data_IF_042974707697
#
_entry.id   IF_042974707697
#
_cell.length_a   1.000
_cell.length_b   1.000
_cell.length_c   1.000
_cell.angle_alpha   90.00
_cell.angle_beta   90.00
_cell.angle_gamma   90.00
#
_symmetry.space_group_name_H-M   'P 1'
#
loop_
_entity.id
_entity.type
_entity.pdbx_description
1 polymer ?
#
# COMPACT_ATOMS: atom_id res chain seq x y z
N UNK A 1 -3.77 -30.30 -10.15
CA UNK A 1 -3.22 -28.92 -10.40
C UNK A 1 -2.30 -28.56 -9.45
N UNK A 2 -1.00 -27.99 -9.13
CA UNK A 2 -0.49 -27.60 -7.85
C UNK A 2 -1.01 -25.89 -7.45
N UNK A 3 -0.82 -25.85 -6.73
CA UNK A 3 -1.42 -24.01 -6.51
C UNK A 3 0.27 -23.53 -6.07
N UNK A 4 0.49 -22.17 -6.62
CA UNK A 4 2.08 -22.17 -6.12
C UNK A 4 1.94 -20.73 -6.11
N UNK A 5 2.61 -20.11 -4.54
CA UNK A 5 2.55 -18.88 -3.95
C UNK A 5 3.76 -18.17 -3.47
N UNK A 6 4.03 -17.21 -3.92
CA UNK A 6 5.29 -15.96 -3.72
C UNK A 6 4.34 -14.84 -2.43
N UNK A 7 5.55 -14.61 -1.54
CA UNK A 7 5.15 -13.65 -0.88
C UNK A 7 6.03 -12.84 -0.62
N UNK A 8 6.24 -11.20 -0.49
CA UNK A 8 6.95 -10.33 0.01
C UNK A 8 6.61 -9.41 0.61
N UNK A 9 7.68 -8.61 1.33
CA UNK A 9 7.08 -7.88 2.73
C UNK A 9 8.18 -6.62 2.41
N UNK A 10 7.99 -5.01 2.28
CA UNK A 10 8.09 -4.30 2.18
C UNK A 10 8.18 -3.05 2.91
N UNK A 11 9.31 -2.41 3.66
CA UNK A 11 8.93 -1.12 5.01
C UNK A 11 8.41 0.07 3.95
N UNK A 12 7.53 0.21 4.45
CA UNK A 12 6.66 1.37 4.53
C UNK A 12 6.62 2.52 5.54
N UNK A 13 7.75 2.65 6.58
CA UNK A 13 8.27 3.18 7.29
C UNK A 13 8.54 4.97 6.93
N UNK A 14 8.40 6.16 7.21
CA UNK A 14 8.24 7.27 6.62
C UNK A 14 9.83 7.57 6.81
N UNK A 15 10.74 8.54 6.36
CA UNK A 15 12.12 9.10 6.15
C UNK A 15 12.17 10.78 7.04
N UNK A 16 10.64 11.22 6.72
CA UNK A 16 10.04 12.83 6.54
C UNK A 16 9.18 12.63 7.58
N UNK A 17 8.52 13.72 7.94
CA UNK A 17 7.18 13.95 9.18
C UNK A 17 6.48 14.11 7.77
N UNK A 18 4.88 13.12 8.80
CA UNK A 18 4.13 13.33 7.60
C UNK A 18 2.92 13.25 8.76
N UNK A 19 2.27 13.93 7.89
CA UNK A 19 0.42 13.92 8.62
C UNK A 19 0.14 12.55 8.96
N UNK A 20 -0.52 12.01 9.71
CA UNK A 20 -1.33 10.93 9.92
C UNK A 20 -2.60 11.14 9.53
N UNK A 21 -3.58 9.68 9.09
CA UNK A 21 -4.62 9.62 8.42
C UNK A 21 -5.39 9.59 9.60
N UNK A 22 -6.78 9.90 9.12
CA UNK A 22 -8.31 8.94 9.88
C UNK A 22 -8.69 10.16 11.35
N UNK A 23 -7.72 10.82 11.85
CA UNK A 23 -8.36 11.40 13.04
C UNK A 23 -8.11 13.26 12.33
N UNK A 24 -8.84 13.68 12.17
CA UNK A 24 -9.35 15.30 11.10
C UNK A 24 -8.74 16.31 12.08
N UNK A 25 -8.90 16.41 13.38
CA UNK A 25 -8.16 17.35 14.90
C UNK A 25 -6.83 17.35 14.80
N UNK A 26 -5.87 16.43 14.10
CA UNK A 26 -4.66 16.43 14.06
C UNK A 26 -4.05 17.87 12.89
N UNK A 27 -3.30 18.59 13.96
CA UNK A 27 -2.73 19.65 13.15
C UNK A 27 -1.47 19.77 12.85
N UNK A 28 -0.44 18.74 13.26
CA UNK A 28 0.90 18.72 12.99
C UNK A 28 0.91 17.32 12.64
N UNK A 29 2.22 17.45 11.66
CA UNK A 29 2.79 15.74 11.66
C UNK A 29 3.22 15.02 12.68
N UNK A 30 3.65 13.63 12.09
CA UNK A 30 4.06 12.93 13.41
C UNK A 30 5.28 13.30 13.95
N UNK A 31 5.41 12.95 15.50
CA UNK A 31 6.66 13.37 16.04
C UNK A 31 7.86 12.09 16.47
N UNK A 32 7.40 10.73 15.98
CA UNK A 32 8.29 9.91 15.68
C UNK A 32 7.43 8.17 15.00
N UNK A 33 8.57 7.95 15.20
CA UNK A 33 7.71 6.13 14.98
C UNK A 33 7.92 5.32 16.03
N UNK A 34 6.51 4.80 16.40
CA UNK A 34 6.50 3.83 17.48
C UNK A 34 7.05 2.07 16.75
N UNK A 35 6.29 1.64 15.64
CA UNK A 35 6.34 0.75 15.38
C UNK A 35 6.79 0.75 13.88
N UNK A 36 7.34 0.06 13.24
CA UNK A 36 7.93 -0.03 11.77
C UNK A 36 6.39 -0.20 10.71
N UNK A 37 6.12 0.40 9.49
CA UNK A 37 5.28 0.28 9.05
C UNK A 37 5.43 -0.98 7.73
N UNK A 38 4.30 -1.87 7.19
CA UNK A 38 4.69 -2.49 5.98
C UNK A 38 3.95 -2.71 4.67
N UNK A 39 4.24 -3.04 4.08
CA UNK A 39 3.10 -3.41 2.87
C UNK A 39 3.59 -4.83 2.41
N UNK A 40 2.79 -5.94 2.56
CA UNK A 40 3.10 -7.19 2.32
C UNK A 40 2.14 -7.51 1.12
N UNK A 41 2.60 -8.36 0.27
CA UNK A 41 2.37 -8.93 -0.61
C UNK A 41 2.06 -10.01 -0.58
N UNK A 42 0.77 -11.11 -1.16
CA UNK A 42 0.87 -12.52 -1.42
C UNK A 42 0.56 -12.81 -3.02
N UNK A 43 1.40 -13.20 -4.08
CA UNK A 43 1.06 -14.05 -5.01
C UNK A 43 0.32 -15.20 -5.49
N UNK A 44 -0.57 -15.43 -6.03
CA UNK A 44 -0.70 -17.16 -6.06
C UNK A 44 -0.89 -17.44 -7.32
N UNK A 45 -0.59 -18.03 -8.38
CA UNK A 45 -0.85 -19.20 -9.17
C UNK A 45 -1.27 -20.51 -9.66
N UNK A 46 -2.59 -20.65 -10.17
CA UNK A 46 -2.60 -21.99 -10.26
C UNK A 46 -1.84 -22.79 -11.90
N UNK A 47 -1.13 -21.71 -12.71
CA UNK A 47 -0.74 -22.26 -13.85
C UNK A 47 -1.36 -22.16 -15.00
N UNK A 48 -2.62 -21.33 -14.90
CA UNK A 48 -3.08 -20.75 -15.65
C UNK A 48 -3.57 -19.08 -15.53
N UNK A 49 -4.14 -18.85 -13.92
CA UNK A 49 -4.32 -16.96 -13.85
C UNK A 49 -3.79 -17.01 -12.63
N UNK A 50 -3.48 -15.62 -12.25
CA UNK A 50 -2.66 -15.10 -11.59
C UNK A 50 -3.54 -13.92 -10.83
N UNK A 51 -2.83 -13.88 -9.31
CA UNK A 51 -3.81 -13.04 -8.65
C UNK A 51 -2.70 -12.54 -7.49
N UNK A 52 -3.11 -11.32 -7.02
CA UNK A 52 -2.24 -10.41 -6.31
C UNK A 52 -2.98 -9.97 -5.08
N UNK A 53 -2.54 -10.29 -3.84
CA UNK A 53 -3.31 -9.74 -2.69
C UNK A 53 -2.55 -9.01 -2.03
N UNK A 54 -2.40 -7.23 -1.52
CA UNK A 54 -1.80 -6.61 -1.25
C UNK A 54 -2.45 -5.83 0.62
N UNK A 55 -1.48 -6.22 1.16
CA UNK A 55 -1.90 -5.07 2.59
C UNK A 55 -1.06 -4.37 3.23
N UNK A 56 -1.51 -3.43 3.24
CA UNK A 56 -0.67 -1.95 3.67
C UNK A 56 -1.14 -1.72 4.99
N UNK A 57 -0.11 -1.47 6.22
CA UNK A 57 -0.28 -0.60 7.09
C UNK A 57 -0.84 0.97 6.78
N UNK A 58 -1.56 1.13 6.75
CA UNK A 58 -2.07 2.40 6.21
C UNK A 58 -3.56 2.35 6.36
N UNK A 59 -4.37 3.78 6.14
CA UNK A 59 -5.49 3.73 6.83
C UNK A 59 -6.35 3.33 5.50
N UNK A 60 -5.86 3.50 3.93
CA UNK A 60 -6.57 3.17 2.97
C UNK A 60 -5.64 3.34 1.31
N UNK A 61 -6.28 2.22 0.50
CA UNK A 61 -5.71 2.79 -0.91
C UNK A 61 -6.67 4.08 -1.55
N UNK A 62 -6.46 4.88 -2.07
CA UNK A 62 -7.10 5.96 -2.62
C UNK A 62 -6.93 5.41 -4.30
N UNK A 63 -7.75 6.01 -5.26
CA UNK A 63 -7.54 6.50 -6.71
C UNK A 63 -5.97 6.37 -7.13
N UNK A 64 -5.05 7.75 -6.14
CA UNK A 64 -4.14 8.40 -6.42
C UNK A 64 -3.00 7.50 -6.31
N UNK A 65 -3.37 6.06 -5.76
CA UNK A 65 -1.99 5.38 -5.27
C UNK A 65 -2.82 4.39 -5.91
N UNK A 66 -4.05 3.76 -5.82
CA UNK A 66 -4.98 2.32 -6.90
C UNK A 66 -4.25 2.68 -7.84
N UNK A 67 -4.73 3.56 -8.96
CA UNK A 67 -4.63 3.30 -10.47
C UNK A 67 -2.98 3.23 -10.74
N UNK A 68 -1.68 4.15 -10.25
CA UNK A 68 -0.42 3.46 -10.72
C UNK A 68 -0.15 1.82 -10.47
N UNK A 69 -0.64 1.61 -9.20
CA UNK A 69 -0.33 0.14 -8.85
C UNK A 69 -1.01 -0.52 -9.79
N UNK A 70 -2.50 -0.51 -10.16
CA UNK A 70 -3.16 -1.61 -10.74
C UNK A 70 -2.35 -1.83 -12.54
N UNK A 71 -1.88 -0.26 -12.56
CA UNK A 71 -1.39 -0.29 -14.49
C UNK A 71 -0.10 -1.00 -14.31
N UNK A 72 0.62 -1.22 -13.07
CA UNK A 72 2.36 -1.23 -13.09
C UNK A 72 1.49 -2.88 -12.97
N UNK A 73 1.37 -3.31 -12.10
CA UNK A 73 0.73 -5.10 -12.06
C UNK A 73 0.37 -5.93 -13.77
N UNK A 74 -0.77 -5.10 -14.22
CA UNK A 74 -0.83 -5.67 -15.84
C UNK A 74 0.07 -5.36 -16.78
N UNK A 75 0.57 -4.34 -16.85
CA UNK A 75 1.96 -3.76 -17.72
C UNK A 75 2.89 -4.87 -17.35
N UNK A 76 3.56 -5.28 -15.97
CA UNK A 76 4.13 -6.15 -16.00
C UNK A 76 4.36 -7.41 -15.57
N UNK A 77 3.44 -7.98 -15.30
CA UNK A 77 2.58 -9.24 -14.39
C UNK A 77 1.45 -9.66 -15.05
N UNK A 78 0.94 -8.73 -15.93
CA UNK A 78 -0.23 -9.08 -17.06
C UNK A 78 -1.70 -9.47 -16.20
N UNK A 79 -1.20 -8.59 -14.69
CA UNK A 79 -2.16 -9.03 -13.52
C UNK A 79 -3.43 -8.08 -13.56
N UNK A 80 -4.70 -8.28 -14.26
CA UNK A 80 -5.76 -7.24 -14.35
C UNK A 80 -6.07 -6.73 -12.82
N UNK A 81 -6.97 -5.63 -12.79
CA UNK A 81 -7.76 -5.26 -11.54
C UNK A 81 -8.39 -6.17 -10.92
N UNK A 82 -9.49 -7.40 -11.42
CA UNK A 82 -10.04 -7.70 -10.98
C UNK A 82 -9.23 -8.86 -10.28
N UNK A 83 -7.96 -9.17 -10.53
CA UNK A 83 -7.45 -10.23 -10.01
C UNK A 83 -5.99 -9.48 -9.32
N UNK A 84 -6.62 -8.24 -9.18
CA UNK A 84 -5.79 -8.01 -7.42
C UNK A 84 -6.24 -7.37 -6.71
N UNK A 85 -6.29 -7.63 -5.36
CA UNK A 85 -6.86 -6.90 -3.98
C UNK A 85 -5.75 -5.75 -3.12
N UNK A 86 -5.89 -4.82 -3.04
CA UNK A 86 -5.08 -4.22 -2.42
C UNK A 86 -6.51 -3.41 -0.94
N UNK A 87 -5.61 -4.06 0.22
CA UNK A 87 -6.61 -3.64 1.65
C UNK A 87 -5.38 -2.48 2.33
N UNK A 88 -5.42 -1.59 3.11
CA UNK A 88 -5.17 -1.11 4.04
C UNK A 88 -5.91 -1.87 5.30
N UNK A 89 -5.00 -2.10 6.46
CA UNK A 89 -5.19 -2.39 7.94
C UNK A 89 -6.07 -1.43 8.32
N UNK A 90 -6.48 -0.64 7.83
CA UNK A 90 -6.97 0.70 8.69
C UNK A 90 -6.57 1.36 9.90
N UNK A 91 -4.99 1.49 9.78
CA UNK A 91 -5.03 1.78 11.05
C UNK A 91 -4.57 3.34 10.34
N UNK A 92 -5.42 4.68 11.86
CA UNK A 92 -4.86 5.84 11.88
C UNK A 92 -3.75 6.13 12.46
N UNK A 93 -2.94 5.23 12.99
CA UNK A 93 -1.40 6.03 13.06
C UNK A 93 -0.38 5.92 11.58
N UNK A 94 -0.80 5.71 10.67
CA UNK A 94 0.03 5.57 9.56
C UNK A 94 0.31 7.22 8.89
N UNK A 95 1.09 7.73 7.81
CA UNK A 95 0.94 8.60 6.96
C UNK A 95 -0.13 8.44 6.24
N UNK A 96 -0.80 9.73 6.04
CA UNK A 96 -2.06 9.77 5.03
C UNK A 96 -1.25 9.84 3.37
N UNK A 97 -2.12 9.04 2.32
CA UNK A 97 -1.58 8.43 0.88
C UNK A 97 -2.84 9.05 0.45
N UNK A 98 -3.36 10.35 0.45
CA UNK A 98 -4.36 10.97 -0.20
C UNK A 98 -4.91 13.00 0.30
N UNK A 99 -4.97 13.17 -0.46
CA UNK A 99 -5.28 14.80 -0.23
C UNK A 99 -4.24 15.85 0.35
N UNK A 100 -4.58 17.10 0.59
CA UNK A 100 -3.63 18.40 0.41
C UNK A 100 -2.40 18.13 1.83
N UNK A 101 -2.61 16.99 2.45
CA UNK A 101 -1.51 17.33 3.71
C UNK A 101 -0.74 15.89 3.29
N UNK A 102 -0.55 15.01 2.20
CA UNK A 102 0.20 13.89 1.69
C UNK A 102 1.52 14.34 1.56
N UNK A 103 2.37 13.75 2.08
CA UNK A 103 3.86 13.99 1.78
C UNK A 103 3.85 13.29 0.04
N UNK A 104 4.62 13.83 -0.50
CA UNK A 104 5.00 13.47 -2.10
C UNK A 104 6.07 12.38 -1.83
N UNK A 105 7.30 12.83 -1.04
CA UNK A 105 7.96 11.75 -1.18
C UNK A 105 7.30 10.37 -0.20
N UNK A 106 6.82 10.09 0.37
CA UNK A 106 6.27 9.16 1.10
C UNK A 106 4.81 8.27 0.25
N UNK A 107 4.68 8.73 -0.95
CA UNK A 107 3.94 8.42 -2.05
C UNK A 107 4.84 8.01 -3.15
N UNK A 108 6.14 8.55 -3.53
CA UNK A 108 6.92 8.12 -4.81
C UNK A 108 8.09 7.31 -4.04
N UNK A 109 7.25 5.83 -3.68
CA UNK A 109 8.27 4.33 -3.47
C UNK A 109 8.90 4.17 -5.03
N UNK A 110 10.23 5.25 -5.03
CA UNK A 110 11.06 5.08 -6.54
C UNK A 110 10.34 5.92 -7.72
#
# INVERSE_FOLDING_TARGET
>A
MSLTAGSAVLDITPHSPNHLAGYANRDHPHEGVHDRLSLRALYLSNGTDDLVLVSGDILWFREAVLEPIHRTLEDQLGIPPERAMLCGTHTHSAPTTSGPNTNREYLHFF
#
